data_IF_902312478080
#
_entry.id   IF_902312478080
#
_cell.length_a   1.000
_cell.length_b   1.000
_cell.length_c   1.000
_cell.angle_alpha   90.00
_cell.angle_beta   90.00
_cell.angle_gamma   90.00
#
_symmetry.space_group_name_H-M   'P 1'
#
loop_
_entity.id
_entity.type
_entity.pdbx_description
1 polymer ?
#
# COMPACT_ATOMS: atom_id res chain seq x y z
N UNK A 1 9.56 -33.90 -9.20
CA UNK A 1 8.68 -32.81 -8.33
C UNK A 1 8.32 -32.85 -7.16
N UNK A 2 9.52 -33.19 -6.32
CA UNK A 2 9.70 -34.10 -4.93
C UNK A 2 9.19 -33.42 -3.81
N UNK A 3 9.12 -32.05 -3.74
CA UNK A 3 9.29 -31.10 -2.57
C UNK A 3 8.40 -29.86 -3.07
N UNK A 4 7.16 -29.69 -3.67
CA UNK A 4 5.78 -28.81 -3.68
C UNK A 4 4.89 -28.75 -2.58
N UNK A 5 4.52 -28.17 -2.12
CA UNK A 5 3.47 -27.57 -1.45
C UNK A 5 2.68 -26.81 -1.84
N UNK A 6 1.25 -26.87 -1.38
CA UNK A 6 0.48 -26.18 -1.76
C UNK A 6 -0.66 -25.56 -0.93
N UNK A 7 -0.32 -24.29 -0.58
CA UNK A 7 -0.65 -23.35 0.20
C UNK A 7 -1.98 -22.91 -0.14
N UNK A 8 -3.17 -22.28 0.57
CA UNK A 8 -4.45 -21.57 0.64
C UNK A 8 -4.44 -20.52 1.06
N UNK A 9 -4.97 -19.64 0.62
CA UNK A 9 -4.62 -18.26 0.76
C UNK A 9 -5.79 -17.24 1.12
N UNK A 10 -6.29 -16.28 1.62
CA UNK A 10 -7.58 -15.68 1.12
C UNK A 10 -7.27 -14.48 1.94
N UNK A 11 -8.02 -13.43 0.98
CA UNK A 11 -7.75 -11.95 1.52
C UNK A 11 -8.53 -10.61 0.59
N UNK A 12 -8.51 -9.90 0.65
CA UNK A 12 -9.50 -8.94 -0.09
C UNK A 12 -8.73 -8.30 -0.98
N UNK A 13 -9.58 -8.14 -2.18
CA UNK A 13 -8.48 -7.56 -3.47
C UNK A 13 -8.40 -6.44 -2.53
N UNK A 14 -6.88 -6.13 -3.04
CA UNK A 14 -6.61 -4.55 -2.51
C UNK A 14 -6.71 -3.52 -3.95
N UNK A 15 -7.68 -3.02 -4.35
CA UNK A 15 -8.53 -2.10 -5.40
C UNK A 15 -8.79 -1.05 -5.11
N UNK A 16 -8.56 0.27 -5.06
CA UNK A 16 -9.03 1.52 -4.66
C UNK A 16 -10.63 1.78 -4.39
N UNK A 17 -11.37 0.91 -5.61
CA UNK A 17 -12.86 0.69 -5.68
C UNK A 17 -13.43 -0.33 -4.46
N UNK A 18 -12.76 -1.02 -4.02
CA UNK A 18 -12.95 -2.12 -2.83
C UNK A 18 -12.97 -1.89 -1.74
N UNK A 19 -12.10 -0.87 -1.56
CA UNK A 19 -11.84 0.28 0.07
C UNK A 19 -12.67 0.78 0.49
N UNK A 20 -13.96 1.38 -0.19
CA UNK A 20 -14.95 2.41 0.21
C UNK A 20 -16.30 1.23 0.56
N UNK A 21 -16.87 2.08 1.45
CA UNK A 21 -18.19 1.45 1.72
C UNK A 21 -19.61 1.12 1.52
N UNK A 22 -19.30 1.49 0.16
CA UNK A 22 -20.74 1.76 -0.82
C UNK A 22 -20.40 0.66 -1.73
N UNK A 23 -21.94 -0.11 -1.55
CA UNK A 23 -22.23 -1.09 -2.22
C UNK A 23 -22.36 -0.75 -3.63
N UNK A 24 -21.79 -1.30 -5.35
CA UNK A 24 -21.96 -1.23 -6.21
C UNK A 24 -23.50 -1.22 -6.30
N UNK A 25 -24.04 -0.64 -7.55
CA UNK A 25 -25.41 -0.56 -7.74
C UNK A 25 -25.84 -2.45 -8.41
N UNK A 26 -27.15 -2.66 -8.71
CA UNK A 26 -27.78 -3.93 -9.44
C UNK A 26 -26.99 -3.23 -10.79
N UNK A 27 -27.21 -4.69 -11.86
CA UNK A 27 -27.21 -4.42 -13.45
C UNK A 27 -26.04 -3.77 -13.97
N UNK A 28 -24.82 -3.64 -12.91
CA UNK A 28 -23.64 -3.05 -13.60
C UNK A 28 -22.79 -3.98 -13.46
N UNK A 29 -22.33 -4.29 -14.95
CA UNK A 29 -21.05 -5.22 -15.08
C UNK A 29 -20.02 -5.19 -14.97
N UNK A 30 -19.24 -5.68 -14.12
CA UNK A 30 -17.75 -6.01 -13.15
C UNK A 30 -16.75 -6.29 -14.23
N UNK A 31 -15.72 -6.39 -15.16
CA UNK A 31 -14.40 -7.17 -15.24
C UNK A 31 -13.47 -7.11 -14.08
N UNK A 32 -12.85 -8.13 -13.91
CA UNK A 32 -11.63 -7.85 -12.67
C UNK A 32 -10.79 -9.06 -14.08
N UNK A 33 -9.71 -8.26 -14.23
CA UNK A 33 -8.02 -8.72 -14.59
C UNK A 33 -7.34 -8.67 -13.43
N UNK A 34 -6.62 -9.70 -13.11
CA UNK A 34 -5.38 -9.88 -12.35
C UNK A 34 -4.56 -10.41 -13.16
N UNK A 35 -3.40 -9.74 -12.97
CA UNK A 35 -2.20 -10.06 -14.05
C UNK A 35 -1.21 -10.64 -12.26
N UNK A 36 -0.55 -12.09 -13.02
CA UNK A 36 0.14 -12.75 -11.82
C UNK A 36 1.93 -11.48 -12.34
N UNK A 37 2.30 -11.67 -10.90
CA UNK A 37 3.47 -10.63 -10.72
C UNK A 37 4.43 -12.61 -11.08
N UNK A 38 5.59 -12.17 -11.17
CA UNK A 38 6.87 -12.67 -11.62
C UNK A 38 7.23 -13.79 -9.96
N UNK A 39 7.74 -14.71 -10.63
CA UNK A 39 7.95 -15.87 -9.04
C UNK A 39 8.96 -14.88 -7.92
N UNK A 40 9.94 -14.60 -8.88
CA UNK A 40 10.98 -13.52 -7.86
C UNK A 40 10.23 -12.50 -7.37
N UNK A 41 9.48 -11.85 -7.36
CA UNK A 41 8.72 -11.37 -6.62
C UNK A 41 7.81 -11.57 -5.47
N UNK A 42 7.23 -12.47 -5.87
CA UNK A 42 6.39 -13.30 -4.92
C UNK A 42 6.91 -14.36 -3.66
N UNK A 43 8.47 -15.35 -4.09
CA UNK A 43 8.70 -15.66 -3.42
C UNK A 43 10.16 -15.07 -2.60
N UNK A 44 10.73 -15.74 -1.50
CA UNK A 44 12.03 -14.99 -0.91
C UNK A 44 12.78 -16.56 -0.82
N UNK A 45 14.01 -16.61 -1.39
CA UNK A 45 14.59 -17.88 -1.32
C UNK A 45 16.12 -17.70 -0.74
N UNK A 46 16.42 -17.91 0.32
CA UNK A 46 17.56 -18.43 1.36
C UNK A 46 18.47 -18.48 -0.01
N UNK A 47 18.84 -19.77 -0.18
CA UNK A 47 20.02 -20.27 -1.38
C UNK A 47 19.41 -19.35 -2.82
N UNK A 48 18.51 -18.47 -3.09
CA UNK A 48 18.61 -17.68 -4.38
C UNK A 48 18.40 -18.51 -5.31
N UNK A 49 17.84 -19.42 -5.22
CA UNK A 49 17.50 -20.68 -5.96
C UNK A 49 15.89 -20.18 -6.85
N UNK A 50 15.69 -20.60 -8.29
CA UNK A 50 14.40 -20.08 -8.88
C UNK A 50 13.16 -21.15 -8.12
N UNK A 51 12.76 -20.67 -8.16
CA UNK A 51 10.96 -21.44 -7.39
C UNK A 51 9.79 -21.10 -8.86
N UNK A 52 9.37 -21.72 -9.07
CA UNK A 52 7.94 -22.18 -9.57
C UNK A 52 6.85 -22.25 -8.70
N UNK A 53 5.58 -21.09 -9.29
CA UNK A 53 4.34 -20.59 -8.60
C UNK A 53 3.42 -21.58 -9.54
N UNK A 54 2.52 -22.13 -9.23
CA UNK A 54 1.24 -22.94 -9.92
C UNK A 54 -0.03 -22.33 -8.88
N UNK A 55 -0.61 -21.29 -9.79
CA UNK A 55 -1.69 -21.30 -8.89
C UNK A 55 -2.96 -22.36 -9.94
N UNK A 56 -3.30 -23.48 -8.52
CA UNK A 56 -3.86 -24.66 -8.92
C UNK A 56 -5.51 -24.53 -8.75
N UNK A 57 -5.96 -22.94 -8.11
CA UNK A 57 -7.12 -23.20 -8.10
C UNK A 57 -7.47 -21.25 -7.31
N UNK A 58 -8.25 -20.18 -8.38
CA UNK A 58 -8.84 -19.42 -7.69
C UNK A 58 -9.92 -18.97 -7.90
N UNK A 59 -11.00 -18.45 -6.61
CA UNK A 59 -11.92 -18.20 -6.57
C UNK A 59 -12.33 -16.76 -5.71
N UNK A 60 -13.51 -15.64 -6.18
CA UNK A 60 -13.82 -14.70 -5.45
C UNK A 60 -14.93 -15.10 -5.19
N UNK A 61 -14.87 -14.52 -4.21
CA UNK A 61 -16.12 -14.46 -3.40
C UNK A 61 -16.55 -13.15 -3.06
N UNK A 62 -18.29 -12.75 -3.61
CA UNK A 62 -18.74 -11.51 -3.56
C UNK A 62 -20.14 -11.58 -2.73
N UNK A 63 -19.93 -10.10 -1.80
CA UNK A 63 -20.75 -10.39 -1.25
C UNK A 63 -22.35 -9.83 -1.75
N UNK A 64 -23.06 -10.62 -2.04
CA UNK A 64 -24.70 -9.74 -2.35
C UNK A 64 -25.37 -9.49 -1.68
N UNK A 65 -26.43 -8.09 -1.69
CA UNK A 65 -27.70 -7.71 -0.83
C UNK A 65 -28.85 -7.44 -1.21
N UNK A 66 -29.63 -7.91 -0.83
CA UNK A 66 -30.76 -7.80 -1.06
C UNK A 66 -31.62 -6.26 -0.46
N UNK A 67 -31.73 -5.58 -1.13
CA UNK A 67 -32.39 -4.13 -0.48
C UNK A 67 -34.22 -4.86 -0.97
N UNK A 68 -35.12 -3.57 0.19
CA UNK A 68 -36.07 -3.78 -0.25
C UNK A 68 -36.41 -2.67 -1.79
N UNK A 69 -37.55 -3.31 -2.05
CA UNK A 69 -38.24 -2.42 -2.82
C UNK A 69 -38.43 -0.79 -2.90
N UNK A 70 -38.53 -0.24 -1.74
CA UNK A 70 -38.59 0.97 -1.93
C UNK A 70 -37.67 1.55 -2.02
N UNK A 71 -36.32 0.97 -1.85
CA UNK A 71 -35.03 1.23 -1.54
C UNK A 71 -34.48 1.29 -3.11
N UNK A 72 -34.64 -0.11 -3.97
CA UNK A 72 -34.72 -0.14 -5.04
C UNK A 72 -35.44 0.69 -5.85
N UNK A 73 -36.75 1.04 -5.88
CA UNK A 73 -37.55 2.24 -6.55
C UNK A 73 -36.89 3.49 -6.27
N UNK A 74 -36.63 4.02 -5.11
CA UNK A 74 -35.52 5.57 -4.42
C UNK A 74 -34.49 5.30 -5.35
N UNK A 75 -33.68 4.23 -5.64
CA UNK A 75 -32.59 4.35 -6.69
C UNK A 75 -32.82 4.89 -7.91
N UNK A 76 -33.57 3.66 -8.52
CA UNK A 76 -34.10 4.19 -10.20
C UNK A 76 -34.29 5.74 -10.34
N UNK A 77 -35.39 5.76 -9.30
CA UNK A 77 -36.04 7.39 -9.51
C UNK A 77 -34.81 8.47 -9.24
N UNK A 78 -33.83 7.91 -8.35
CA UNK A 78 -32.39 8.98 -8.57
C UNK A 78 -31.24 8.79 -9.33
N UNK A 79 -31.11 7.65 -9.88
CA UNK A 79 -30.50 7.84 -11.53
C UNK A 79 -30.91 7.98 -12.41
N UNK A 80 -32.38 8.54 -12.82
CA UNK A 80 -33.03 9.74 -13.51
C UNK A 80 -32.72 10.98 -13.23
N UNK A 81 -32.05 11.64 -12.24
CA UNK A 81 -31.52 12.63 -12.69
C UNK A 81 -30.00 12.98 -12.53
N UNK A 82 -29.72 12.05 -11.44
CA UNK A 82 -27.94 12.01 -11.06
C UNK A 82 -27.24 10.71 -11.51
N UNK A 83 -26.33 11.07 -11.57
CA UNK A 83 -25.76 9.80 -11.80
C UNK A 83 -24.66 9.15 -10.49
N UNK A 84 -24.80 7.50 -9.73
CA UNK A 84 -23.86 7.29 -9.11
C UNK A 84 -22.68 7.91 -8.70
N UNK A 85 -22.42 8.17 -7.59
CA UNK A 85 -21.17 8.53 -7.14
C UNK A 85 -20.02 7.57 -5.97
N UNK A 86 -18.99 7.06 -6.49
CA UNK A 86 -18.32 6.32 -5.65
C UNK A 86 -16.64 7.20 -5.47
N UNK A 87 -16.60 7.25 -4.10
CA UNK A 87 -15.67 8.04 -4.22
C UNK A 87 -14.45 7.52 -3.70
N UNK A 88 -13.16 7.27 -4.46
CA UNK A 88 -12.33 6.64 -4.25
C UNK A 88 -11.00 7.35 -3.79
N UNK A 89 -10.32 6.82 -3.07
CA UNK A 89 -8.82 7.45 -2.53
C UNK A 89 -8.20 6.77 -3.08
N UNK A 90 -7.13 7.22 -4.34
CA UNK A 90 -5.97 7.26 -4.98
C UNK A 90 -4.97 6.64 -4.09
N UNK A 91 -4.22 5.50 -4.79
CA UNK A 91 -2.79 5.36 -4.23
C UNK A 91 -1.82 5.63 -5.38
N UNK A 92 -1.22 6.47 -5.34
CA UNK A 92 -0.04 6.86 -6.27
C UNK A 92 1.39 6.70 -5.18
N UNK A 93 1.98 5.67 -6.18
CA UNK A 93 3.48 5.30 -6.13
C UNK A 93 4.39 5.88 -6.63
N UNK A 94 5.64 6.56 -6.38
CA UNK A 94 6.35 7.64 -6.78
C UNK A 94 8.05 6.62 -6.35
N UNK A 95 8.55 6.25 -7.35
CA UNK A 95 10.23 5.71 -6.57
C UNK A 95 11.07 6.88 -7.11
N UNK A 96 12.18 7.17 -6.01
CA UNK A 96 13.03 7.85 -6.57
C UNK A 96 14.63 6.88 -5.89
N UNK A 97 16.08 7.55 -6.73
CA UNK A 97 17.18 6.58 -6.81
C UNK A 97 17.98 7.37 -5.77
N UNK A 98 18.85 7.12 -4.28
CA UNK A 98 19.40 7.59 -3.88
C UNK A 98 21.04 6.88 -4.09
N UNK A 99 21.61 7.85 -4.35
CA UNK A 99 23.11 7.48 -4.80
C UNK A 99 23.75 6.81 -3.71
N UNK A 100 24.62 5.47 -3.25
CA UNK A 100 25.52 5.35 -2.20
C UNK A 100 26.25 7.03 -1.81
N UNK A 101 26.27 6.76 -0.60
CA UNK A 101 27.13 7.59 0.19
C UNK A 101 26.75 8.90 -0.13
N UNK A 102 25.72 9.49 -0.35
CA UNK A 102 24.55 10.77 -0.32
C UNK A 102 24.30 10.99 0.77
N UNK A 103 24.19 12.09 1.71
CA UNK A 103 24.63 12.54 2.85
C UNK A 103 23.21 13.44 2.93
N UNK A 104 22.42 13.86 1.89
CA UNK A 104 20.99 14.44 1.45
C UNK A 104 20.69 14.10 0.14
N UNK A 105 19.23 14.24 0.16
CA UNK A 105 18.94 13.86 -0.78
C UNK A 105 17.77 14.95 -0.58
N UNK A 106 17.17 16.10 -1.93
CA UNK A 106 16.09 16.56 -2.09
C UNK A 106 15.78 16.17 -3.73
N UNK A 107 14.32 15.86 -2.91
CA UNK A 107 12.87 16.15 -4.69
C UNK A 107 12.14 17.06 -4.55
N UNK A 108 11.89 17.97 -5.34
CA UNK A 108 11.09 19.02 -5.87
C UNK A 108 10.12 18.60 -6.73
N UNK A 109 8.73 18.75 -6.22
CA UNK A 109 7.91 19.15 -7.65
C UNK A 109 7.05 17.75 -6.94
N UNK A 110 7.60 16.89 -5.94
CA UNK A 110 7.15 15.22 -5.97
C UNK A 110 5.74 14.95 -6.43
N UNK A 111 4.51 15.96 -6.24
CA UNK A 111 3.54 16.13 -6.58
C UNK A 111 3.33 17.15 -6.82
N UNK A 112 2.29 16.98 -8.33
CA UNK A 112 2.38 18.17 -9.30
C UNK A 112 0.23 18.47 -9.06
N UNK A 113 -0.71 19.20 -8.91
CA UNK A 113 -1.99 19.54 -8.91
C UNK A 113 -2.45 19.06 -7.69
N UNK A 114 -2.95 17.75 -7.69
CA UNK A 114 -4.00 16.90 -6.60
C UNK A 114 -2.83 16.45 -5.46
N UNK A 115 -3.05 17.48 -4.42
CA UNK A 115 -2.17 17.39 -3.15
C UNK A 115 -2.77 15.77 -2.86
N UNK A 116 -1.89 14.71 -2.17
CA UNK A 116 -2.24 13.50 -1.59
C UNK A 116 -2.75 14.03 0.27
N UNK A 117 -3.48 13.14 0.81
CA UNK A 117 -4.00 13.14 2.17
C UNK A 117 -3.26 12.47 2.89
N UNK A 118 -2.18 11.90 3.02
CA UNK A 118 -1.31 10.99 2.96
C UNK A 118 -0.26 10.48 2.43
N UNK A 119 1.32 10.83 3.01
CA UNK A 119 1.70 9.89 2.50
C UNK A 119 3.13 9.39 3.28
N UNK A 120 3.22 7.80 2.59
CA UNK A 120 3.94 7.10 3.05
C UNK A 120 5.50 7.24 2.56
N UNK A 121 6.39 7.40 3.06
CA UNK A 121 7.98 6.99 3.25
C UNK A 121 8.43 5.86 2.89
N UNK A 122 9.16 4.94 2.41
CA UNK A 122 9.77 3.78 2.48
C UNK A 122 10.79 4.23 1.95
N UNK A 123 11.96 3.47 2.36
CA UNK A 123 13.29 3.12 2.29
C UNK A 123 13.68 1.41 1.17
N UNK A 124 13.58 1.21 0.22
CA UNK A 124 14.32 -0.54 -0.18
C UNK A 124 15.17 -0.27 -0.66
N UNK A 125 16.01 -1.37 -0.63
CA UNK A 125 17.59 -1.78 -1.69
C UNK A 125 16.97 -1.54 -3.28
N UNK A 126 17.79 -0.80 -3.94
CA UNK A 126 17.77 -0.77 -5.47
C UNK A 126 17.67 -2.62 -6.03
N UNK A 127 18.85 -3.15 -5.29
CA UNK A 127 18.88 -4.99 -5.27
C UNK A 127 17.44 -5.69 -5.02
N UNK A 128 16.31 -5.76 -4.47
CA UNK A 128 14.99 -5.53 -4.01
C UNK A 128 14.39 -5.20 -4.94
N UNK A 129 13.87 -4.30 -5.15
CA UNK A 129 13.55 -3.70 -6.65
C UNK A 129 14.17 -4.48 -8.08
N UNK A 130 14.60 -4.64 -7.92
CA UNK A 130 15.27 -5.66 -9.41
C UNK A 130 14.99 -7.19 -8.88
N UNK A 131 14.07 -7.12 -8.74
CA UNK A 131 13.75 -8.89 -7.95
C UNK A 131 14.72 -9.83 -7.99
N UNK A 132 15.58 -9.60 -7.02
CA UNK A 132 16.58 -10.65 -6.42
C UNK A 132 15.86 -11.68 -5.90
N UNK A 133 16.33 -13.36 -5.63
CA UNK A 133 15.26 -13.88 -5.02
C UNK A 133 15.82 -13.97 -3.63
N UNK A 134 16.58 -13.22 -3.41
CA UNK A 134 17.08 -13.39 -1.94
C UNK A 134 16.83 -12.56 -0.98
N UNK A 135 16.10 -10.98 -2.09
CA UNK A 135 15.91 -10.18 -1.01
C UNK A 135 14.38 -9.66 -1.15
N UNK A 136 14.22 -9.15 0.05
CA UNK A 136 12.14 -8.97 -0.16
C UNK A 136 12.27 -7.55 -0.21
N UNK A 137 11.28 -6.70 -1.20
CA UNK A 137 11.15 -5.34 -1.50
C UNK A 137 9.98 -4.49 -0.47
N UNK A 138 9.83 -5.74 0.42
CA UNK A 138 8.57 -4.92 1.55
C UNK A 138 9.43 -4.73 2.47
N UNK A 139 10.55 -5.22 2.16
CA UNK A 139 11.47 -5.20 4.27
C UNK A 139 11.82 -3.85 3.56
N UNK A 140 11.14 -3.09 4.33
CA UNK A 140 11.63 -1.21 4.39
C UNK A 140 12.64 -1.27 5.50
N UNK A 141 13.88 -0.37 5.27
CA UNK A 141 14.91 0.04 6.03
C UNK A 141 14.76 1.12 6.58
N UNK A 142 14.96 1.98 7.75
CA UNK A 142 15.19 3.66 7.80
C UNK A 142 16.86 3.76 7.44
N UNK A 143 17.51 2.86 7.09
CA UNK A 143 18.63 3.53 6.94
C UNK A 143 19.55 4.18 6.82
N UNK A 144 19.67 4.52 8.46
CA UNK A 144 20.20 5.27 9.12
C UNK A 144 19.87 7.23 8.96
N UNK A 145 18.34 6.97 8.72
CA UNK A 145 18.36 8.53 7.71
C UNK A 145 18.31 9.11 9.39
N UNK A 146 18.56 10.33 9.30
CA UNK A 146 18.56 11.60 10.15
C UNK A 146 17.37 12.57 10.89
N UNK A 147 17.37 12.60 9.33
CA UNK A 147 15.92 13.79 9.50
C UNK A 147 15.90 13.79 8.34
N UNK A 148 14.18 13.69 8.15
CA UNK A 148 13.00 13.94 7.17
C UNK A 148 12.03 15.08 7.17
N UNK A 149 12.72 16.02 6.19
CA UNK A 149 11.42 17.06 5.61
C UNK A 149 10.57 17.22 4.91
N UNK A 150 9.27 17.31 4.55
CA UNK A 150 8.31 17.11 4.20
C UNK A 150 8.32 18.83 3.81
N UNK A 151 7.63 19.58 2.84
CA UNK A 151 7.77 20.69 2.07
C UNK A 151 6.40 21.09 1.41
N UNK A 152 5.61 22.01 1.84
CA UNK A 152 4.42 22.13 0.99
C UNK A 152 4.27 23.44 0.40
N UNK A 153 4.60 23.80 -0.69
CA UNK A 153 4.66 25.33 -1.12
C UNK A 153 5.59 25.87 -0.74
N UNK A 154 6.90 25.14 -0.10
CA UNK A 154 7.93 25.89 0.55
C UNK A 154 7.74 26.02 2.09
N UNK A 155 6.79 25.51 2.95
CA UNK A 155 6.18 25.46 4.06
C UNK A 155 6.34 24.09 4.57
N UNK A 156 7.38 23.83 5.74
CA UNK A 156 7.65 22.33 6.27
C UNK A 156 6.31 21.60 7.25
N UNK A 157 5.75 20.43 6.51
CA UNK A 157 4.69 20.05 7.11
C UNK A 157 5.53 18.24 7.37
N UNK A 158 5.30 18.12 8.53
CA UNK A 158 4.88 19.06 9.83
C UNK A 158 5.96 20.06 10.56
N UNK A 159 5.57 21.31 11.19
CA UNK A 159 6.12 22.15 11.27
C UNK A 159 7.82 21.99 11.85
N UNK A 160 8.09 21.22 12.66
CA UNK A 160 9.27 20.32 13.03
C UNK A 160 9.57 18.85 12.16
N UNK A 161 10.76 18.75 11.13
CA UNK A 161 11.03 17.86 10.83
C UNK A 161 10.83 16.63 11.77
N UNK A 162 10.93 15.28 10.81
CA UNK A 162 10.72 14.35 11.49
C UNK A 162 12.23 13.50 11.90
N UNK A 163 13.04 13.27 13.33
CA UNK A 163 14.10 12.87 13.63
C UNK A 163 14.14 11.60 13.93
N UNK A 164 15.01 11.02 13.20
CA UNK A 164 14.81 9.50 13.24
C UNK A 164 16.31 9.07 13.96
N UNK A 165 16.17 9.08 15.37
CA UNK A 165 17.30 8.60 16.25
C UNK A 165 17.16 6.89 16.60
N UNK A 166 17.13 6.23 16.01
CA UNK A 166 16.93 4.81 16.23
C UNK A 166 18.06 4.58 17.73
N UNK A 167 19.44 5.01 17.38
CA UNK A 167 20.13 4.92 18.47
C UNK A 167 19.90 4.82 19.89
N UNK A 168 19.09 5.86 19.72
CA UNK A 168 18.91 6.87 21.41
C UNK A 168 17.10 6.31 21.66
N UNK A 169 16.95 5.39 20.67
CA UNK A 169 15.39 4.90 21.29
C UNK A 169 14.54 6.12 21.00
N UNK A 170 15.26 7.37 20.32
CA UNK A 170 14.10 8.49 20.27
C UNK A 170 13.24 8.83 18.92
N UNK A 171 12.58 7.94 18.64
CA UNK A 171 11.84 7.67 17.37
C UNK A 171 10.54 7.67 17.19
N UNK A 172 9.85 7.83 18.99
CA UNK A 172 8.09 7.51 19.33
C UNK A 172 6.94 8.36 18.75
N UNK A 173 7.79 9.42 17.86
CA UNK A 173 6.61 10.70 17.66
C UNK A 173 6.58 10.08 16.16
N UNK A 174 7.73 9.48 15.39
CA UNK A 174 7.91 8.69 14.05
C UNK A 174 6.71 7.65 13.94
N UNK A 175 7.24 6.82 14.85
CA UNK A 175 6.09 4.95 15.11
C UNK A 175 4.85 6.30 15.53
N UNK A 176 4.57 7.08 16.49
CA UNK A 176 3.14 7.76 16.56
C UNK A 176 2.71 7.79 14.94
N UNK A 177 3.50 8.88 14.57
CA UNK A 177 2.90 9.28 13.26
C UNK A 177 2.75 7.78 11.97
N UNK A 178 3.42 7.22 12.12
CA UNK A 178 3.04 6.06 11.08
C UNK A 178 1.59 5.22 11.53
N UNK A 179 1.42 5.09 13.18
CA UNK A 179 0.44 4.53 13.89
C UNK A 179 -1.31 5.18 13.45
N UNK A 180 -1.05 7.08 13.70
CA UNK A 180 -2.14 7.68 13.35
C UNK A 180 -1.83 8.01 11.99
N UNK A 181 -1.32 7.16 11.35
CA UNK A 181 -1.59 8.16 10.06
C UNK A 181 -2.35 6.74 9.41
N UNK A 182 -2.41 5.79 9.73
CA UNK A 182 -3.02 4.56 9.06
C UNK A 182 -4.35 4.29 10.04
N UNK A 183 -5.26 3.64 8.99
CA UNK A 183 -6.75 3.74 9.40
C UNK A 183 -6.63 2.42 10.85
N UNK A 184 -7.70 2.88 11.40
CA UNK A 184 -7.43 2.00 13.15
C UNK A 184 -8.12 1.34 13.00
N UNK A 185 -8.91 0.64 12.21
CA UNK A 185 -9.74 -0.74 12.49
C UNK A 185 -8.77 -1.78 12.68
N UNK A 186 -7.61 -1.91 11.99
CA UNK A 186 -6.90 -3.50 11.45
C UNK A 186 -5.51 -3.23 12.42
N UNK A 187 -5.49 -2.32 12.49
CA UNK A 187 -3.82 -2.11 13.19
C UNK A 187 -2.82 -2.46 12.54
N UNK A 188 -0.92 -1.93 12.91
CA UNK A 188 -0.39 -1.53 11.72
C UNK A 188 0.66 -3.39 11.73
N UNK A 189 0.05 -3.91 12.58
CA UNK A 189 1.16 -5.07 12.54
C UNK A 189 2.47 -4.71 12.99
N UNK A 190 3.12 -3.61 13.41
CA UNK A 190 4.58 -3.30 13.23
C UNK A 190 4.19 -2.91 14.55
N UNK A 191 5.87 -3.74 15.47
CA UNK A 191 5.94 -3.23 17.04
C UNK A 191 6.51 -2.21 16.84
N UNK A 192 7.04 -1.44 18.34
CA UNK A 192 7.59 -0.50 18.17
C UNK A 192 9.31 -0.78 18.05
N UNK A 193 9.85 -1.83 18.70
CA UNK A 193 10.91 -2.87 17.78
C UNK A 193 11.23 -3.26 17.09
N UNK A 194 10.19 -3.39 15.81
CA UNK A 194 10.12 -3.73 14.38
C UNK A 194 10.79 -2.28 14.02
N UNK A 195 9.71 -1.34 14.18
CA UNK A 195 10.30 0.03 13.49
C UNK A 195 11.24 0.71 13.70
N UNK A 196 12.06 0.36 14.28
CA UNK A 196 13.45 0.85 14.59
C UNK A 196 14.40 0.01 14.21
N UNK A 197 13.88 -1.29 13.48
CA UNK A 197 15.03 -2.04 12.47
C UNK A 197 15.41 -1.93 11.12
#
# INVERSE_FOLDING_TARGET
MVNSRTLDMIGQLHCEIFQQNRLMLNLVDMKIKMIRSKPNFCFLSTNNSEYNVVLEHASLFVRKVKVSPGVSLGHAKALEKTSAKYPIDRVICKTYFVPKGSLSFMQDNVFLGSMPKRLIITFAKNAAINDQYSLNLFNFKHNTLNFLGIYLDGQPVPCKPMELNCESENYIREYHSLFSGLNRDKGIYISREEFSK
#
